data_IF_509855265842
#
_entry.id   IF_509855265842
#
_cell.length_a   1.000
_cell.length_b   1.000
_cell.length_c   1.000
_cell.angle_alpha   90.00
_cell.angle_beta   90.00
_cell.angle_gamma   90.00
#
_symmetry.space_group_name_H-M   'P 1'
#
loop_
_entity.id
_entity.type
_entity.pdbx_description
1 polymer ?
#
# COMPACT_ATOMS: atom_id res chain seq x y z
N UNK A 1 7.72 -45.78 13.92
CA UNK A 1 8.31 -45.06 12.09
C UNK A 1 7.58 -43.57 12.32
N UNK A 2 8.61 -42.54 12.08
CA UNK A 2 7.43 -41.25 12.04
C UNK A 2 6.67 -41.41 10.64
N UNK A 3 5.95 -40.96 10.62
CA UNK A 3 5.36 -41.30 8.97
C UNK A 3 5.63 -39.84 8.61
N UNK A 4 6.26 -39.41 7.47
CA UNK A 4 6.65 -37.59 7.04
C UNK A 4 6.02 -37.68 5.88
N UNK A 5 5.28 -36.80 5.71
CA UNK A 5 4.31 -36.22 4.98
C UNK A 5 5.22 -35.74 3.09
N UNK A 6 4.74 -36.62 2.50
CA UNK A 6 5.38 -36.20 1.00
C UNK A 6 5.58 -34.80 0.30
N UNK A 7 6.50 -33.91 0.72
CA UNK A 7 6.40 -32.94 -0.22
C UNK A 7 5.88 -32.78 -1.36
N UNK A 8 5.41 -31.29 -1.45
CA UNK A 8 4.21 -30.77 -2.50
C UNK A 8 4.94 -29.54 -3.24
N UNK A 9 4.71 -29.56 -4.64
CA UNK A 9 5.43 -28.47 -4.99
C UNK A 9 3.91 -27.22 -5.18
N UNK A 10 4.11 -25.95 -4.41
CA UNK A 10 3.20 -24.97 -4.31
C UNK A 10 3.10 -23.84 -5.13
N UNK A 11 1.68 -23.79 -6.17
CA UNK A 11 1.50 -22.92 -7.33
C UNK A 11 0.57 -21.91 -6.64
N UNK A 12 1.23 -20.54 -6.74
CA UNK A 12 0.09 -19.71 -6.11
C UNK A 12 -1.19 -19.61 -6.86
N UNK A 13 -1.80 -19.14 -6.32
CA UNK A 13 -3.65 -18.93 -7.35
C UNK A 13 -4.01 -17.54 -6.83
N UNK A 14 -4.57 -16.92 -7.95
CA UNK A 14 -5.31 -15.52 -6.95
C UNK A 14 -6.75 -16.13 -6.84
N UNK A 15 -7.27 -14.95 -6.12
CA UNK A 15 -8.42 -15.12 -5.53
C UNK A 15 -9.73 -15.36 -6.47
N UNK A 16 -9.29 -14.27 -7.07
CA UNK A 16 -10.53 -14.31 -8.10
C UNK A 16 -10.35 -14.89 -9.98
N UNK A 17 -11.13 -15.34 -10.50
CA UNK A 17 -10.83 -15.74 -11.66
C UNK A 17 -12.10 -15.21 -12.91
N UNK A 18 -11.64 -15.56 -14.10
CA UNK A 18 -13.23 -14.89 -15.00
C UNK A 18 -14.66 -15.49 -14.10
N UNK A 19 -15.37 -14.32 -14.30
CA UNK A 19 -16.39 -14.93 -13.42
C UNK A 19 -16.51 -15.37 -12.03
N UNK A 20 -15.43 -15.18 -11.25
CA UNK A 20 -15.74 -15.00 -9.75
C UNK A 20 -15.03 -13.28 -8.95
N UNK A 21 -15.16 -12.97 -8.02
CA UNK A 21 -15.02 -12.00 -7.36
C UNK A 21 -13.66 -11.93 -6.59
N UNK A 22 -12.61 -11.42 -6.79
CA UNK A 22 -11.50 -11.26 -5.94
C UNK A 22 -11.69 -10.66 -4.63
N UNK A 23 -10.89 -11.78 -4.11
CA UNK A 23 -10.55 -11.15 -2.46
C UNK A 23 -9.49 -10.49 -2.71
N UNK A 24 -9.52 -9.11 -1.98
CA UNK A 24 -8.48 -8.14 -1.93
C UNK A 24 -7.86 -7.78 -0.22
N UNK A 25 -8.46 -9.27 0.50
CA UNK A 25 -7.85 -9.28 1.80
C UNK A 25 -6.16 -9.66 1.71
N UNK A 26 -6.12 -10.51 0.98
CA UNK A 26 -3.70 -10.06 0.78
C UNK A 26 -3.17 -8.98 0.69
N UNK A 27 -4.14 -7.57 0.28
CA UNK A 27 -3.63 -6.23 0.96
C UNK A 27 -3.54 -5.86 1.68
N UNK A 28 -2.86 -5.57 2.39
CA UNK A 28 -2.17 -5.21 3.68
C UNK A 28 -2.60 -3.84 3.98
N UNK A 29 -3.43 -3.22 4.17
CA UNK A 29 -3.67 -1.72 4.05
C UNK A 29 -3.43 -1.39 5.52
N UNK A 30 -3.01 0.22 5.74
CA UNK A 30 -3.28 0.70 6.75
C UNK A 30 -4.12 1.99 6.64
N UNK A 31 -4.85 2.52 7.69
CA UNK A 31 -6.05 3.87 7.72
C UNK A 31 -5.07 4.80 7.33
N UNK A 32 -5.98 5.57 6.37
CA UNK A 32 -5.60 6.86 5.37
C UNK A 32 -4.29 8.03 6.71
N UNK A 33 -3.10 8.61 6.24
CA UNK A 33 -2.53 9.03 7.99
C UNK A 33 -2.02 8.49 9.00
N UNK A 34 -2.21 7.16 8.83
CA UNK A 34 -1.96 6.25 10.32
C UNK A 34 -0.30 5.83 10.16
N UNK A 35 0.33 5.93 9.06
CA UNK A 35 1.77 5.75 8.86
C UNK A 35 2.96 6.58 8.87
N UNK A 36 3.81 6.45 9.82
CA UNK A 36 4.23 7.75 10.24
C UNK A 36 5.68 8.28 8.92
N UNK A 37 5.99 9.42 9.09
CA UNK A 37 7.05 9.50 8.11
C UNK A 37 8.15 9.90 8.69
N UNK A 38 9.16 9.11 8.37
CA UNK A 38 10.46 8.81 8.88
C UNK A 38 11.80 10.17 8.35
N UNK A 39 12.65 11.13 9.06
CA UNK A 39 13.46 11.75 8.57
C UNK A 39 13.78 10.80 7.31
N UNK A 40 14.44 11.49 6.27
CA UNK A 40 14.81 10.84 4.81
C UNK A 40 16.36 10.35 5.20
N UNK A 41 17.06 10.92 6.04
CA UNK A 41 18.12 10.14 6.70
C UNK A 41 18.09 8.93 7.55
N UNK A 42 17.17 8.02 7.86
CA UNK A 42 16.53 7.61 8.86
C UNK A 42 17.15 5.68 8.75
N UNK A 43 17.71 5.27 9.01
CA UNK A 43 18.62 3.90 9.14
C UNK A 43 17.44 3.40 8.41
N UNK A 44 18.12 2.51 7.93
CA UNK A 44 17.30 0.95 6.36
C UNK A 44 16.38 0.31 8.28
N UNK A 45 17.30 0.00 8.98
CA UNK A 45 16.89 -0.71 9.60
C UNK A 45 15.72 0.05 10.84
N UNK A 46 15.47 0.83 11.00
CA UNK A 46 14.56 1.55 11.43
C UNK A 46 13.04 2.02 10.47
N UNK A 47 13.34 1.39 9.14
CA UNK A 47 11.70 1.26 8.54
C UNK A 47 11.19 -0.02 8.08
N UNK A 48 11.47 -0.92 9.10
CA UNK A 48 11.35 -2.27 8.48
C UNK A 48 9.80 -2.55 8.62
N UNK A 49 9.11 -1.94 9.59
CA UNK A 49 7.46 -1.65 9.69
C UNK A 49 6.71 -0.95 8.33
N UNK A 50 7.73 -0.25 8.27
CA UNK A 50 7.02 0.83 6.59
C UNK A 50 6.64 -0.02 5.61
N UNK A 51 7.94 -1.02 5.58
CA UNK A 51 7.97 -2.23 4.61
C UNK A 51 6.38 -3.00 4.26
N UNK A 52 5.76 -2.90 5.57
CA UNK A 52 4.47 -4.05 5.69
C UNK A 52 2.90 -3.16 5.60
N UNK A 53 3.75 -1.98 5.76
CA UNK A 53 2.23 -0.86 6.11
C UNK A 53 2.02 0.06 4.73
N UNK A 54 1.10 0.76 4.51
CA UNK A 54 0.53 1.87 3.41
C UNK A 54 0.63 2.99 3.45
N UNK A 55 1.58 3.64 3.04
CA UNK A 55 1.53 5.33 3.23
C UNK A 55 0.34 5.93 2.37
N UNK A 56 -0.56 6.43 3.03
CA UNK A 56 -2.04 6.48 2.00
C UNK A 56 -1.84 8.39 2.90
N UNK A 57 -2.37 9.26 2.48
CA UNK A 57 -2.61 10.75 2.58
C UNK A 57 -4.06 10.96 2.79
N UNK A 58 -4.86 10.62 1.22
CA UNK A 58 -6.33 10.81 1.45
C UNK A 58 -7.10 10.01 1.98
N UNK A 59 -7.95 10.45 2.38
CA UNK A 59 -8.77 9.46 2.92
C UNK A 59 -10.29 8.99 2.24
N UNK A 60 -11.27 8.45 2.84
CA UNK A 60 -12.53 8.52 1.89
C UNK A 60 -13.07 9.12 1.46
N UNK A 61 -13.24 10.76 1.62
CA UNK A 61 -14.17 11.60 2.06
C UNK A 61 -12.66 12.74 1.15
N UNK A 62 -11.69 12.35 0.51
CA UNK A 62 -10.98 13.11 -0.12
C UNK A 62 -9.94 14.29 0.75
N UNK A 63 -10.10 14.06 2.54
CA UNK A 63 -9.12 14.70 3.04
C UNK A 63 -7.74 14.57 2.99
N UNK A 64 -6.91 15.08 2.81
CA UNK A 64 -5.68 15.06 3.14
C UNK A 64 -5.34 15.16 5.27
N UNK A 65 -4.52 13.77 5.35
CA UNK A 65 -4.42 13.46 6.61
C UNK A 65 -2.91 12.75 6.84
N UNK A 66 -2.69 13.02 8.11
CA UNK A 66 -1.52 12.56 8.62
C UNK A 66 0.05 13.39 8.19
N UNK A 67 1.00 12.73 8.85
CA UNK A 67 2.50 13.49 8.79
C UNK A 67 2.90 12.94 7.28
N UNK A 68 2.16 12.66 6.31
CA UNK A 68 2.73 12.67 4.65
C UNK A 68 1.67 13.53 4.07
N UNK A 69 0.72 14.23 4.62
CA UNK A 69 0.05 15.59 4.24
C UNK A 69 0.88 16.46 3.58
N UNK A 70 1.03 16.87 2.52
CA UNK A 70 2.39 17.99 2.30
C UNK A 70 1.67 19.45 2.15
N UNK A 71 3.23 20.29 2.40
CA UNK A 71 2.62 21.41 2.56
C UNK A 71 2.66 21.78 0.79
N UNK A 72 2.22 21.46 0.19
CA UNK A 72 2.43 21.45 -1.66
C UNK A 72 1.44 22.69 -2.30
N UNK A 73 1.84 23.43 -3.09
CA UNK A 73 0.96 24.60 -3.42
C UNK A 73 -0.40 24.19 -4.10
N UNK A 74 -1.89 24.11 -4.49
CA UNK A 74 -2.58 23.43 -5.23
C UNK A 74 -1.97 23.21 -6.65
N UNK A 75 -1.23 24.48 -6.90
CA UNK A 75 -1.31 24.53 -8.56
C UNK A 75 -0.16 23.18 -9.61
N UNK A 76 0.86 22.66 -7.86
CA UNK A 76 1.16 21.74 -8.32
C UNK A 76 0.42 20.41 -8.73
N UNK A 77 -0.28 20.09 -7.31
CA UNK A 77 -1.41 19.20 -7.59
C UNK A 77 -2.51 19.04 -8.90
N UNK A 78 -2.91 20.82 -9.28
CA UNK A 78 -4.00 20.66 -10.61
C UNK A 78 -2.94 20.30 -11.85
N UNK A 79 -1.38 20.40 -11.90
CA UNK A 79 -0.43 20.25 -12.78
C UNK A 79 -0.45 18.51 -13.28
N UNK A 80 -0.62 17.87 -11.95
CA UNK A 80 0.02 16.41 -11.51
C UNK A 80 -1.82 15.52 -12.07
N UNK A 81 -2.94 16.57 -11.92
CA UNK A 81 -4.19 16.03 -12.35
C UNK A 81 -4.48 16.39 -13.74
N UNK A 82 -4.17 17.35 -14.64
CA UNK A 82 -3.88 17.18 -16.00
C UNK A 82 -2.84 16.47 -16.76
N UNK A 83 -1.51 16.09 -16.01
CA UNK A 83 -0.99 14.76 -16.33
C UNK A 83 -1.94 13.76 -16.38
N UNK A 84 -2.03 12.83 -15.27
CA UNK A 84 -2.80 12.04 -15.17
C UNK A 84 -4.58 11.19 -16.45
N UNK A 85 -4.87 12.94 -16.94
CA UNK A 85 -5.95 12.91 -17.10
C UNK A 85 -5.49 13.53 -19.06
N UNK A 86 -4.15 12.97 -19.32
CA UNK A 86 -3.61 13.04 -20.47
C UNK A 86 -3.01 11.96 -20.72
N UNK A 87 -2.43 10.46 -20.17
CA UNK A 87 -2.06 9.09 -20.16
C UNK A 87 -3.41 8.87 -19.97
#
# INVERSE_FOLDING_TARGET
MTSHTALRLHVPEPTGRPGCTTDFSFLRVSPPGAVRRPPPDAPAADTADLAHSLVCVLDDDGRAVGPWAPAIHPDRLRRGLRAMMKT
#
